data_IF_468826925903
#
_entry.id   IF_468826925903
#
_cell.length_a   1.000
_cell.length_b   1.000
_cell.length_c   1.000
_cell.angle_alpha   90.00
_cell.angle_beta   90.00
_cell.angle_gamma   90.00
#
_symmetry.space_group_name_H-M   'P 1'
#
loop_
_entity.id
_entity.type
_entity.pdbx_description
1 polymer ?
#
# COMPACT_ATOMS: atom_id res chain seq x y z
N UNK A 1 -5.62 55.37 -15.51
CA UNK A 1 -4.52 54.51 -16.75
C UNK A 1 -4.49 53.36 -16.71
N UNK A 2 -5.84 52.95 -18.01
CA UNK A 2 -5.73 51.04 -18.83
C UNK A 2 -4.52 51.24 -19.66
N UNK A 3 -4.47 50.17 -19.44
CA UNK A 3 -3.52 49.20 -20.60
C UNK A 3 -4.28 47.96 -21.16
N UNK A 4 -4.96 48.34 -22.64
CA UNK A 4 -5.38 47.19 -23.36
C UNK A 4 -4.29 46.47 -23.78
N UNK A 5 -4.64 45.34 -25.49
CA UNK A 5 -3.76 44.66 -25.87
C UNK A 5 -3.69 43.52 -25.81
N UNK A 6 -4.06 42.29 -26.33
CA UNK A 6 -4.71 42.10 -27.17
C UNK A 6 -5.16 41.16 -27.37
N UNK A 7 -6.25 40.25 -27.95
CA UNK A 7 -6.81 38.96 -28.55
C UNK A 7 -5.37 37.90 -29.25
N UNK A 8 -5.35 36.78 -28.87
CA UNK A 8 -4.95 35.82 -29.81
C UNK A 8 -5.55 34.29 -29.64
N UNK A 9 -6.47 34.24 -31.26
CA UNK A 9 -6.94 33.21 -31.46
C UNK A 9 -7.22 31.99 -30.09
N UNK A 10 -8.81 31.60 -30.57
CA UNK A 10 -8.79 30.34 -29.97
C UNK A 10 -8.28 29.08 -30.95
N UNK A 11 -7.94 27.84 -30.56
CA UNK A 11 -8.06 26.87 -31.24
C UNK A 11 -9.29 26.10 -30.66
N UNK A 12 -9.77 26.16 -31.78
CA UNK A 12 -11.21 24.87 -32.02
C UNK A 12 -10.57 23.99 -32.16
N UNK A 13 -10.31 22.39 -31.23
CA UNK A 13 -10.41 21.31 -31.19
C UNK A 13 -11.99 21.12 -31.66
N UNK A 14 -11.97 20.74 -33.28
CA UNK A 14 -13.05 19.63 -33.49
C UNK A 14 -13.36 18.70 -32.87
N UNK A 15 -13.99 18.36 -32.36
CA UNK A 15 -15.10 17.36 -31.58
C UNK A 15 -15.55 16.39 -32.57
N UNK A 16 -14.73 15.47 -33.28
CA UNK A 16 -15.36 14.17 -34.38
C UNK A 16 -16.33 13.37 -33.35
N UNK A 17 -16.93 13.64 -33.60
CA UNK A 17 -18.37 12.45 -33.37
C UNK A 17 -17.58 11.07 -33.24
N UNK A 18 -17.80 10.23 -32.24
CA UNK A 18 -17.61 8.56 -31.82
C UNK A 18 -18.54 8.19 -32.18
N UNK A 19 -18.61 6.67 -32.90
CA UNK A 19 -19.86 6.25 -33.45
C UNK A 19 -20.37 5.44 -32.10
N UNK A 20 -21.51 5.11 -31.96
CA UNK A 20 -22.13 4.46 -30.48
C UNK A 20 -22.02 2.60 -30.96
N UNK A 21 -21.31 2.21 -29.87
CA UNK A 21 -21.24 0.86 -30.46
C UNK A 21 -22.45 0.46 -29.45
N UNK A 22 -23.70 -0.39 -30.29
CA UNK A 22 -24.95 -0.62 -29.63
C UNK A 22 -24.24 -2.62 -29.52
N UNK A 23 -24.64 -2.51 -28.42
CA UNK A 23 -25.25 -4.20 -26.97
C UNK A 23 -24.71 -5.21 -27.91
N UNK A 24 -23.94 -6.34 -27.46
CA UNK A 24 -24.24 -7.67 -27.33
C UNK A 24 -23.43 -8.46 -27.84
N UNK A 25 -22.13 -8.75 -27.08
CA UNK A 25 -21.41 -10.15 -26.76
C UNK A 25 -21.15 -9.90 -25.74
N UNK A 26 -21.49 -10.93 -25.01
CA UNK A 26 -21.74 -12.80 -25.15
C UNK A 26 -20.65 -13.05 -24.17
N UNK A 27 -21.58 -14.13 -23.38
CA UNK A 27 -20.68 -14.91 -21.99
C UNK A 27 -19.55 -15.63 -22.76
N UNK A 28 -18.10 -15.79 -22.00
CA UNK A 28 -16.95 -16.61 -22.15
C UNK A 28 -15.48 -16.06 -22.60
N UNK A 29 -14.80 -15.85 -21.51
CA UNK A 29 -13.65 -16.52 -21.45
C UNK A 29 -13.18 -15.95 -20.13
N UNK A 30 -13.77 -17.31 -19.38
CA UNK A 30 -12.68 -17.12 -17.68
C UNK A 30 -11.62 -18.05 -17.66
N UNK A 31 -10.58 -17.23 -18.08
CA UNK A 31 -9.41 -18.40 -18.15
C UNK A 31 -8.82 -18.21 -16.30
N UNK A 32 -8.72 -20.01 -16.41
CA UNK A 32 -8.86 -21.00 -15.33
C UNK A 32 -7.31 -20.12 -14.33
N UNK A 33 -7.64 -19.27 -13.39
CA UNK A 33 -6.48 -19.21 -11.93
C UNK A 33 -7.43 -20.12 -11.23
N UNK A 34 -6.35 -21.15 -10.31
CA UNK A 34 -7.02 -21.29 -9.49
C UNK A 34 -7.53 -20.73 -7.65
N UNK A 35 -7.99 -19.93 -7.56
CA UNK A 35 -8.40 -19.17 -6.45
C UNK A 35 -8.92 -20.07 -5.44
N UNK A 36 -8.31 -19.98 -4.57
CA UNK A 36 -8.00 -20.94 -3.28
C UNK A 36 -9.83 -20.48 -2.49
N UNK A 37 -10.56 -21.03 -3.61
CA UNK A 37 -12.41 -21.20 -3.06
C UNK A 37 -12.02 -22.27 -1.87
N UNK A 38 -13.02 -21.49 -1.00
CA UNK A 38 -13.68 -22.67 0.42
C UNK A 38 -14.48 -23.64 -0.35
N UNK A 39 -14.75 -24.59 0.35
CA UNK A 39 -15.67 -26.21 -0.28
C UNK A 39 -17.26 -25.34 -0.91
N UNK A 40 -17.59 -23.69 -0.49
CA UNK A 40 -18.78 -23.60 -1.06
C UNK A 40 -18.89 -22.56 -2.15
N UNK A 41 -17.51 -22.45 -2.65
CA UNK A 41 -17.28 -21.45 -3.85
C UNK A 41 -16.68 -20.21 -3.54
N UNK A 42 -16.69 -19.54 -2.03
CA UNK A 42 -16.52 -18.44 -1.43
C UNK A 42 -15.21 -17.96 -1.31
N UNK A 43 -14.73 -16.35 -1.55
CA UNK A 43 -13.18 -16.38 -1.12
C UNK A 43 -13.33 -16.52 0.32
N UNK A 44 -12.29 -16.66 1.05
CA UNK A 44 -12.11 -17.31 2.36
C UNK A 44 -11.28 -15.75 3.16
N UNK A 45 -11.53 -15.18 4.09
CA UNK A 45 -10.65 -14.48 4.85
C UNK A 45 -8.80 -14.66 4.57
N UNK A 46 -8.53 -13.52 4.60
CA UNK A 46 -6.63 -14.18 4.39
C UNK A 46 -6.08 -12.48 5.23
N UNK A 47 -5.50 -13.22 5.76
CA UNK A 47 -4.26 -12.26 7.10
C UNK A 47 -3.34 -12.24 6.87
N UNK A 48 -2.42 -11.28 7.18
CA UNK A 48 -1.00 -11.58 7.59
C UNK A 48 -0.70 -12.82 8.50
N UNK A 49 0.17 -13.54 8.69
CA UNK A 49 0.38 -14.75 9.90
C UNK A 49 0.73 -13.87 11.22
N UNK A 50 1.13 -13.08 11.22
CA UNK A 50 1.64 -12.14 12.73
C UNK A 50 0.33 -10.98 12.65
N UNK A 51 -0.65 -11.51 13.29
CA UNK A 51 -1.69 -10.70 13.97
C UNK A 51 -1.52 -9.66 14.27
N UNK A 52 -0.96 -9.39 15.07
CA UNK A 52 0.25 -7.73 15.92
C UNK A 52 0.51 -7.13 14.87
N UNK A 53 0.72 -7.16 13.68
CA UNK A 53 1.49 -6.80 12.62
C UNK A 53 2.80 -5.21 13.15
N UNK A 54 3.74 -5.16 12.90
CA UNK A 54 4.98 -4.20 13.52
C UNK A 54 4.44 -3.71 14.85
N UNK A 55 4.21 -4.26 15.68
CA UNK A 55 3.39 -4.01 16.83
C UNK A 55 4.95 -2.62 17.87
N UNK A 56 4.35 -1.91 18.04
CA UNK A 56 5.32 -0.61 18.18
C UNK A 56 4.77 -0.09 19.37
N UNK A 57 5.66 -0.03 20.87
CA UNK A 57 4.86 0.85 21.78
C UNK A 57 5.70 2.20 22.65
N UNK A 58 4.63 2.36 22.94
CA UNK A 58 4.67 3.71 23.19
C UNK A 58 3.84 4.38 24.35
N UNK A 59 4.24 5.16 25.71
CA UNK A 59 3.68 5.84 27.22
C UNK A 59 2.44 4.48 27.03
N UNK A 60 2.99 3.07 27.04
CA UNK A 60 2.16 2.31 28.09
C UNK A 60 1.34 1.31 26.92
N UNK A 61 0.90 1.84 25.51
CA UNK A 61 0.68 1.69 24.66
C UNK A 61 0.81 0.66 23.81
N UNK A 62 0.47 -0.20 22.47
CA UNK A 62 1.05 -0.75 21.76
C UNK A 62 0.09 -0.43 20.49
N UNK A 63 0.63 0.46 19.59
CA UNK A 63 0.32 0.84 18.15
C UNK A 63 0.60 -0.23 17.03
N UNK A 64 -0.72 -0.55 15.62
CA UNK A 64 -0.41 -1.51 15.05
C UNK A 64 0.14 -0.59 13.66
N UNK A 65 1.65 -0.74 13.39
CA UNK A 65 2.22 0.07 12.53
C UNK A 65 2.88 1.19 12.97
N UNK A 66 3.83 1.89 12.28
CA UNK A 66 3.88 2.89 12.52
C UNK A 66 3.32 4.19 12.29
N UNK A 67 4.05 5.53 12.47
CA UNK A 67 3.05 6.84 12.08
C UNK A 67 3.67 8.27 12.28
N UNK A 68 3.57 8.68 10.93
CA UNK A 68 4.82 9.88 10.99
C UNK A 68 4.06 11.07 11.67
N UNK A 69 3.08 11.13 12.34
CA UNK A 69 2.44 11.75 13.48
C UNK A 69 3.33 11.39 14.44
N UNK A 70 4.07 10.49 15.00
CA UNK A 70 5.20 10.81 15.86
C UNK A 70 6.44 11.62 16.02
N UNK A 71 6.49 11.99 14.28
CA UNK A 71 7.53 12.93 14.77
C UNK A 71 7.33 14.44 15.08
N UNK A 72 7.92 15.33 15.58
CA UNK A 72 7.36 16.67 16.50
C UNK A 72 7.64 17.68 14.78
N UNK A 73 6.79 18.49 15.50
CA UNK A 73 6.27 20.15 14.88
C UNK A 73 7.73 20.71 14.70
N UNK A 74 8.75 21.03 14.34
CA UNK A 74 9.87 21.41 14.38
C UNK A 74 10.03 22.70 13.28
N UNK A 75 9.44 23.75 13.44
CA UNK A 75 9.33 24.31 12.05
C UNK A 75 9.59 24.05 10.73
N UNK A 76 8.82 24.86 9.60
CA UNK A 76 8.48 24.37 8.73
C UNK A 76 8.94 23.62 7.37
N UNK A 77 10.18 23.75 7.77
CA UNK A 77 11.62 23.16 6.85
C UNK A 77 12.10 22.13 7.32
N UNK A 78 12.20 21.58 9.04
CA UNK A 78 12.74 20.31 9.28
C UNK A 78 12.54 19.39 8.80
N UNK A 79 13.61 18.26 8.58
CA UNK A 79 13.36 17.27 8.78
C UNK A 79 12.03 16.06 9.29
N UNK A 80 12.11 16.81 10.68
CA UNK A 80 11.18 16.28 11.48
C UNK A 80 9.44 16.53 10.40
N UNK A 81 9.52 18.61 10.11
CA UNK A 81 8.31 18.15 9.73
C UNK A 81 7.72 17.82 8.59
N UNK A 82 9.24 17.93 7.53
CA UNK A 82 9.04 17.01 6.42
C UNK A 82 8.46 15.78 6.44
N UNK A 83 8.94 14.65 7.50
CA UNK A 83 8.80 13.08 7.46
C UNK A 83 6.93 13.03 7.77
N UNK A 84 6.59 14.07 8.73
CA UNK A 84 5.52 14.69 9.85
C UNK A 84 4.50 14.60 8.58
N UNK A 85 4.66 15.81 7.74
CA UNK A 85 3.69 16.08 6.52
C UNK A 85 3.60 14.98 5.29
N UNK A 86 4.72 14.81 4.88
CA UNK A 86 4.75 13.63 3.82
C UNK A 86 5.54 11.98 3.98
N UNK A 87 5.65 11.87 5.26
CA UNK A 87 6.97 10.52 5.34
C UNK A 87 6.08 9.08 5.11
N UNK A 88 4.88 9.14 4.93
CA UNK A 88 3.80 7.78 4.68
C UNK A 88 4.65 7.08 3.94
N UNK A 89 5.23 7.16 2.99
CA UNK A 89 6.22 6.33 2.07
C UNK A 89 7.11 5.77 2.80
N UNK A 90 8.05 6.37 3.74
CA UNK A 90 9.36 6.02 4.77
C UNK A 90 8.40 5.13 5.20
N UNK A 91 7.67 5.09 5.94
CA UNK A 91 6.31 4.81 7.39
C UNK A 91 6.16 3.22 6.69
N UNK A 92 5.71 3.54 5.36
CA UNK A 92 5.28 2.39 4.21
C UNK A 92 6.57 1.46 4.37
N UNK A 93 7.31 1.51 3.77
CA UNK A 93 8.83 1.05 3.28
C UNK A 93 9.41 0.64 4.55
N UNK A 94 9.27 1.31 5.70
CA UNK A 94 10.02 0.68 6.75
C UNK A 94 9.53 -0.37 7.54
N UNK A 95 7.72 -0.12 8.03
CA UNK A 95 6.91 -1.39 8.49
C UNK A 95 7.21 -2.51 7.58
N UNK A 96 7.75 -2.22 5.93
CA UNK A 96 7.57 -3.64 4.98
C UNK A 96 8.78 -4.29 5.92
N UNK A 97 9.79 -3.61 5.56
CA UNK A 97 11.23 -4.26 6.08
C UNK A 97 11.14 -4.56 7.46
N UNK A 98 10.73 -4.08 8.50
CA UNK A 98 10.70 -4.51 9.55
C UNK A 98 9.53 -5.85 9.55
N UNK A 99 8.83 -5.90 9.43
CA UNK A 99 7.46 -6.65 8.97
C UNK A 99 8.14 -7.87 8.87
N UNK A 100 9.31 -8.32 7.58
CA UNK A 100 10.06 -9.13 6.67
C UNK A 100 11.35 -9.51 7.76
N UNK A 101 11.54 -8.54 8.39
CA UNK A 101 12.90 -9.01 9.48
C UNK A 101 11.91 -9.65 10.50
N UNK A 102 11.08 -9.54 11.37
CA UNK A 102 10.36 -10.03 12.14
C UNK A 102 9.90 -11.57 11.78
N UNK A 103 9.42 -11.89 10.92
CA UNK A 103 9.29 -13.04 10.30
C UNK A 103 10.53 -14.05 10.57
N UNK A 104 11.36 -13.46 9.62
CA UNK A 104 12.84 -14.29 9.91
C UNK A 104 13.87 -13.63 10.30
N UNK A 105 14.84 -14.39 11.15
CA UNK A 105 15.99 -13.65 11.72
C UNK A 105 16.85 -13.58 10.45
N UNK A 106 17.60 -14.44 9.28
CA UNK A 106 17.98 -13.94 8.05
C UNK A 106 18.35 -13.09 7.57
N UNK A 107 16.74 -11.87 7.83
CA UNK A 107 16.46 -10.98 7.06
C UNK A 107 17.06 -10.04 7.93
N UNK A 108 17.14 -9.93 9.26
CA UNK A 108 17.52 -8.65 9.85
C UNK A 108 19.30 -8.37 9.32
N UNK A 109 18.98 -7.20 9.55
CA UNK A 109 20.38 -6.32 9.12
C UNK A 109 20.80 -5.30 10.49
N UNK A 110 22.13 -4.84 10.18
CA UNK A 110 22.20 -3.54 10.90
C UNK A 110 21.64 -2.25 10.89
N UNK A 111 20.32 -1.75 9.84
CA UNK A 111 19.43 -1.36 10.14
C UNK A 111 17.85 -1.44 10.81
N UNK A 112 17.93 -2.90 10.95
CA UNK A 112 16.57 -2.92 11.20
C UNK A 112 16.96 -3.73 12.95
N UNK A 113 18.04 -3.96 13.34
CA UNK A 113 18.46 -3.91 14.26
C UNK A 113 18.43 -2.27 15.21
N UNK A 114 18.52 -1.40 14.49
CA UNK A 114 18.06 -0.13 15.55
C UNK A 114 16.93 0.12 15.74
N UNK A 115 15.81 -0.73 15.47
CA UNK A 115 14.25 -0.39 15.82
C UNK A 115 14.26 -1.91 16.81
N UNK A 116 14.90 -3.06 16.62
CA UNK A 116 14.94 -4.23 17.43
C UNK A 116 15.94 -4.39 18.86
N UNK A 117 16.23 -3.17 18.75
CA UNK A 117 17.19 -2.82 19.83
C UNK A 117 17.65 -3.81 21.35
N UNK A 118 15.61 -3.61 21.34
CA UNK A 118 14.74 -4.57 22.46
C UNK A 118 14.77 -5.56 22.27
N UNK A 119 14.84 -6.73 22.04
CA UNK A 119 14.74 -7.74 21.07
C UNK A 119 13.39 -7.47 19.49
N UNK A 120 12.47 -8.34 20.39
CA UNK A 120 11.19 -8.36 19.11
C UNK A 120 10.46 -7.70 19.68
N UNK A 121 10.71 -6.34 20.51
CA UNK A 121 9.55 -5.42 21.46
C UNK A 121 10.20 -4.12 20.57
N UNK A 122 9.57 -3.64 20.03
CA UNK A 122 10.10 -2.42 18.88
C UNK A 122 9.24 -1.29 19.41
N UNK A 123 10.20 -0.28 20.71
CA UNK A 123 9.93 0.98 20.94
C UNK A 123 9.77 1.89 20.46
N UNK A 124 9.14 3.25 20.16
CA UNK A 124 9.19 4.43 19.25
C UNK A 124 9.85 4.77 19.35
N UNK A 125 10.94 5.40 20.20
CA UNK A 125 12.15 5.89 20.23
C UNK A 125 13.32 5.21 19.18
N UNK A 126 13.47 3.94 19.23
CA UNK A 126 14.05 3.32 18.50
C UNK A 126 13.51 3.03 16.95
N UNK A 127 12.19 3.00 16.89
CA UNK A 127 11.57 2.82 15.76
C UNK A 127 11.97 4.07 14.71
N UNK A 128 11.75 5.71 15.18
CA UNK A 128 11.91 6.76 14.95
C UNK A 128 13.34 6.76 14.36
N UNK A 129 14.44 6.03 15.32
CA UNK A 129 16.00 6.76 14.90
C UNK A 129 15.98 5.46 13.56
N UNK A 130 15.35 4.55 13.57
CA UNK A 130 15.34 3.38 12.43
C UNK A 130 15.22 3.98 11.19
N UNK A 131 13.54 4.94 11.17
CA UNK A 131 13.17 5.37 9.57
C UNK A 131 13.74 6.33 9.75
N UNK A 132 14.64 7.22 10.56
CA UNK A 132 15.59 8.50 9.84
C UNK A 132 16.66 7.82 9.42
N UNK A 133 17.35 6.48 9.33
CA UNK A 133 17.88 5.51 8.90
C UNK A 133 17.69 5.02 6.75
N UNK A 134 16.00 4.77 6.96
CA UNK A 134 15.40 4.58 5.52
C UNK A 134 15.51 5.67 5.15
N UNK A 135 15.07 7.22 5.60
CA UNK A 135 14.67 8.02 5.05
C UNK A 135 15.79 8.43 4.52
N UNK A 136 17.13 8.75 5.01
CA UNK A 136 18.44 9.25 4.53
C UNK A 136 19.03 8.03 3.39
N UNK A 137 18.97 6.93 4.15
CA UNK A 137 19.26 6.05 2.60
C UNK A 137 18.93 5.35 1.90
N UNK A 138 17.21 5.68 1.68
CA UNK A 138 16.46 5.06 1.09
C UNK A 138 15.61 5.87 0.12
N UNK A 139 14.65 6.28 1.19
CA UNK A 139 13.27 6.76 0.59
C UNK A 139 13.43 8.44 0.20
N UNK A 140 14.45 9.40 0.84
CA UNK A 140 14.89 10.22 0.92
C UNK A 140 13.61 11.47 0.57
N UNK A 141 12.57 11.36 1.50
CA UNK A 141 11.18 12.23 1.04
C UNK A 141 11.56 13.52 1.27
N UNK A 142 10.45 13.97 0.16
CA UNK A 142 11.03 15.26 -0.36
C UNK A 142 9.34 16.05 0.16
N UNK A 143 9.21 17.08 0.65
CA UNK A 143 7.98 17.76 0.63
C UNK A 143 7.41 17.91 -0.64
N UNK A 144 6.18 18.11 -0.48
CA UNK A 144 5.09 18.65 -1.42
C UNK A 144 4.82 17.45 -1.90
N UNK A 145 5.93 16.57 -2.12
CA UNK A 145 5.72 15.53 -3.08
C UNK A 145 5.61 14.11 -2.49
N UNK A 146 6.20 14.13 -1.10
CA UNK A 146 6.52 12.30 -0.27
C UNK A 146 7.48 11.71 -0.88
N UNK A 147 6.76 10.75 -1.32
CA UNK A 147 8.17 9.51 -1.71
C UNK A 147 6.89 8.78 -2.87
N UNK A 148 6.74 9.23 -4.52
CA UNK A 148 6.74 8.72 -5.51
C UNK A 148 6.14 7.04 -5.49
N UNK A 149 5.60 6.48 -6.13
CA UNK A 149 5.17 4.94 -5.79
C UNK A 149 6.22 4.74 -6.59
N UNK A 150 6.72 5.10 -8.20
CA UNK A 150 8.19 4.56 -8.74
C UNK A 150 9.25 4.59 -7.80
N UNK A 151 9.44 5.64 -7.09
CA UNK A 151 10.54 6.07 -6.72
C UNK A 151 10.38 5.03 -4.71
N UNK A 152 9.16 4.81 -4.61
CA UNK A 152 9.40 4.20 -3.43
C UNK A 152 9.65 2.62 -3.70
N UNK A 153 9.10 1.90 -5.22
CA UNK A 153 9.56 0.55 -5.71
C UNK A 153 11.26 0.52 -5.74
N UNK A 154 11.97 1.37 -6.11
CA UNK A 154 12.83 1.86 -6.12
C UNK A 154 13.80 1.94 -4.58
N UNK A 155 13.12 2.67 -3.82
CA UNK A 155 14.27 2.72 -2.65
C UNK A 155 13.66 0.74 -1.93
N UNK A 156 12.70 0.09 -2.00
CA UNK A 156 12.34 -0.75 -1.58
C UNK A 156 13.49 -1.83 -2.52
N UNK A 157 14.14 -2.00 -3.93
CA UNK A 157 14.59 -2.89 -4.20
C UNK A 157 15.89 -2.29 -3.86
N UNK A 158 16.60 -1.38 -3.64
CA UNK A 158 17.98 -0.71 -2.91
C UNK A 158 18.11 -1.49 -1.32
N UNK A 159 16.64 -1.71 -0.56
CA UNK A 159 16.77 -2.06 0.23
C UNK A 159 17.29 -3.43 0.06
N UNK A 160 16.33 -4.31 -0.58
CA UNK A 160 16.75 -5.82 -0.66
C UNK A 160 17.92 -6.41 -0.93
N UNK A 161 18.30 -5.45 -2.02
CA UNK A 161 19.65 -5.63 -2.70
C UNK A 161 20.85 -5.90 -1.59
N UNK A 162 20.88 -4.37 -0.59
CA UNK A 162 21.38 -4.41 0.41
C UNK A 162 21.30 -5.78 1.41
N UNK A 163 19.95 -5.84 2.02
CA UNK A 163 20.08 -6.43 2.72
C UNK A 163 19.97 -8.39 2.47
N UNK A 164 19.94 -9.28 0.98
CA UNK A 164 20.20 -10.27 0.51
C UNK A 164 19.23 -10.77 0.65
N UNK A 165 17.57 -9.92 0.65
CA UNK A 165 16.15 -10.28 0.26
C UNK A 165 15.94 -10.83 -1.43
N UNK A 166 15.86 -12.03 -1.31
CA UNK A 166 15.57 -12.12 -2.86
C UNK A 166 13.64 -12.03 -3.67
N UNK A 167 13.67 -10.59 -2.77
CA UNK A 167 11.92 -10.13 -3.21
C UNK A 167 12.83 -9.23 -4.43
N UNK A 168 11.22 -8.94 -5.01
CA UNK A 168 11.35 -7.67 -6.33
C UNK A 168 10.58 -6.52 -5.93
N UNK A 169 10.49 -5.53 -5.87
CA UNK A 169 9.34 -4.62 -6.17
C UNK A 169 9.16 -4.09 -7.24
N UNK A 170 7.82 -3.98 -7.70
CA UNK A 170 7.57 -2.74 -8.83
C UNK A 170 6.06 -1.50 -8.46
N UNK A 171 6.14 -0.36 -9.34
CA UNK A 171 5.19 0.09 -9.28
C UNK A 171 4.20 -0.10 -9.69
N UNK A 172 2.37 -0.89 -9.70
CA UNK A 172 1.94 -1.53 -10.42
C UNK A 172 1.22 -0.80 -10.96
N UNK A 173 1.56 -0.24 -12.55
CA UNK A 173 0.77 0.51 -13.72
C UNK A 173 -0.22 0.53 -14.12
N UNK A 174 -1.60 1.03 -13.49
CA UNK A 174 -3.06 1.35 -14.42
C UNK A 174 -3.37 -0.35 -14.23
N UNK A 175 -3.98 -0.85 -12.49
CA UNK A 175 -4.03 -1.92 -12.65
C UNK A 175 -5.85 -1.80 -12.84
N UNK A 176 -6.63 -2.97 -13.43
CA UNK A 176 -7.97 -2.67 -13.39
C UNK A 176 -8.47 -3.54 -11.92
N UNK A 177 -9.54 -3.03 -11.84
CA UNK A 177 -9.90 -3.86 -10.35
C UNK A 177 -9.92 -5.16 -9.68
N UNK A 178 -9.67 -6.23 -10.77
CA UNK A 178 -9.75 -7.75 -10.35
C UNK A 178 -8.12 -7.78 -10.04
N UNK A 179 -7.39 -6.90 -11.11
CA UNK A 179 -6.10 -7.31 -10.87
C UNK A 179 -5.22 -7.18 -9.67
N UNK A 180 -5.91 -5.83 -9.39
CA UNK A 180 -5.22 -5.42 -7.72
C UNK A 180 -5.85 -5.88 -7.04
N UNK A 181 -6.83 -6.63 -7.21
CA UNK A 181 -7.29 -7.73 -6.03
C UNK A 181 -6.62 -8.73 -5.90
N UNK A 182 -6.32 -9.41 -6.85
CA UNK A 182 -5.74 -10.66 -7.41
C UNK A 182 -3.91 -10.26 -6.88
N UNK A 183 -3.20 -9.00 -6.61
CA UNK A 183 -2.30 -8.83 -6.33
C UNK A 183 -2.17 -8.66 -5.02
N UNK A 184 -3.28 -8.00 -4.48
CA UNK A 184 -3.28 -7.92 -3.13
C UNK A 184 -3.30 -8.88 -1.95
N UNK A 185 -4.32 -10.04 -2.73
CA UNK A 185 -3.84 -11.22 -2.05
C UNK A 185 -2.88 -12.43 -2.30
N UNK A 186 -2.48 -12.29 -3.61
CA UNK A 186 -1.52 -12.84 -3.83
C UNK A 186 0.26 -12.79 -2.35
N UNK A 187 0.27 -10.75 -2.29
CA UNK A 187 0.96 -10.71 -1.14
C UNK A 187 0.87 -11.04 -0.10
N UNK A 188 -0.60 -10.92 0.25
CA UNK A 188 -1.33 -11.27 1.51
C UNK A 188 -0.97 -12.73 1.95
N UNK A 189 -1.18 -13.31 1.27
CA UNK A 189 -1.02 -15.50 1.22
C UNK A 189 0.58 -15.45 1.10
N UNK A 190 1.11 -14.99 0.88
CA UNK A 190 2.63 -14.85 0.54
C UNK A 190 3.25 -14.52 1.91
N UNK A 191 2.45 -13.98 2.86
CA UNK A 191 2.37 -13.24 4.14
C UNK A 191 3.40 -11.81 3.82
N UNK A 192 3.34 -11.25 2.92
CA UNK A 192 3.54 -9.93 2.82
C UNK A 192 2.57 -8.82 2.53
N UNK A 193 3.18 -7.70 3.60
CA UNK A 193 2.28 -6.52 3.88
C UNK A 193 1.94 -5.61 2.15
N UNK A 194 0.87 -5.49 1.90
CA UNK A 194 0.85 -4.66 0.73
C UNK A 194 0.38 -2.67 0.97
N UNK A 195 2.07 -2.60 0.33
CA UNK A 195 2.03 -1.14 0.61
C UNK A 195 0.95 -0.21 -0.66
N UNK A 196 -0.37 0.01 -0.16
CA UNK A 196 -1.59 0.49 -1.01
C UNK A 196 -1.56 2.17 -0.97
N UNK A 197 -1.17 2.66 -2.14
CA UNK A 197 -1.74 4.19 -2.34
C UNK A 197 -2.83 4.78 -2.53
N UNK A 198 -3.76 5.62 -1.53
CA UNK A 198 -4.33 6.53 -2.39
C UNK A 198 -3.81 7.62 -2.14
N UNK A 199 -3.76 7.40 -3.76
CA UNK A 199 -3.58 8.66 -4.89
C UNK A 199 -4.01 10.16 -4.29
N UNK A 200 -3.05 11.02 -4.75
CA UNK A 200 -4.11 12.60 -4.58
C UNK A 200 -4.99 12.37 -6.11
N UNK A 201 -6.23 13.76 -5.70
CA UNK A 201 -6.70 14.06 -6.62
C UNK A 201 -6.44 14.38 -8.25
N UNK A 202 -6.49 13.93 -8.86
CA UNK A 202 -5.99 14.09 -10.62
C UNK A 202 -7.33 14.48 -11.59
N UNK A 203 -7.08 15.50 -12.27
CA UNK A 203 -6.08 16.06 -12.75
C UNK A 203 -5.91 17.19 -11.73
N UNK A 204 -6.64 17.63 -10.86
CA UNK A 204 -7.30 18.57 -10.23
C UNK A 204 -6.52 18.39 -8.99
N UNK A 205 -5.16 18.08 -8.50
CA UNK A 205 -4.55 18.16 -7.47
C UNK A 205 -5.22 19.22 -5.80
N UNK A 206 -5.92 19.72 -6.35
CA UNK A 206 -6.34 20.98 -5.04
C UNK A 206 -7.76 20.19 -4.62
N UNK A 207 -8.54 19.16 -5.81
CA UNK A 207 -9.87 18.30 -5.18
C UNK A 207 -9.56 17.46 -3.31
N UNK A 208 -10.82 17.67 -2.98
CA UNK A 208 -11.08 17.30 -1.48
C UNK A 208 -11.37 16.06 -1.47
N UNK A 209 -11.62 15.22 -3.03
CA UNK A 209 -12.49 14.09 -2.84
C UNK A 209 -11.48 12.89 -1.90
N UNK A 210 -11.77 12.24 -1.35
CA UNK A 210 -11.32 10.95 -0.80
C UNK A 210 -12.11 9.81 -0.58
N UNK A 211 -11.66 8.71 0.54
CA UNK A 211 -12.38 7.51 0.67
C UNK A 211 -12.10 7.65 2.19
N UNK A 212 -13.25 7.27 3.23
CA UNK A 212 -13.04 7.09 4.75
C UNK A 212 -12.82 5.45 4.62
N UNK A 213 -12.06 5.82 6.04
CA UNK A 213 -11.59 4.72 7.04
C UNK A 213 -12.47 4.23 7.92
N UNK A 214 -12.59 3.46 8.07
CA UNK A 214 -13.51 2.41 9.16
C UNK A 214 -13.30 1.74 9.96
N UNK A 215 -13.83 1.79 11.38
CA UNK A 215 -13.46 1.55 12.46
C UNK A 215 -14.86 -0.01 12.67
N UNK A 216 -14.10 -1.04 12.96
CA UNK A 216 -15.20 -2.75 13.91
C UNK A 216 -16.22 -2.16 14.42
N UNK A 217 -17.47 -2.42 14.56
CA UNK A 217 -18.15 -2.27 15.48
C UNK A 217 -19.14 -4.13 15.41
N UNK A 218 -19.55 -4.72 16.58
CA UNK A 218 -19.83 -5.39 17.13
C UNK A 218 -21.08 -5.53 17.36
N UNK A 219 -21.85 -5.68 16.55
CA UNK A 219 -24.06 -5.86 16.79
C UNK A 219 -24.34 -7.18 17.48
N UNK A 220 -24.94 -7.03 18.88
CA UNK A 220 -25.17 -8.55 19.39
C UNK A 220 -26.58 -7.92 18.88
N UNK A 221 -27.15 -9.39 18.01
CA UNK A 221 -28.40 -9.35 17.74
C UNK A 221 -28.92 -10.91 18.19
N UNK A 222 -29.67 -11.08 19.03
CA UNK A 222 -30.70 -12.18 19.48
C UNK A 222 -29.58 -13.67 19.53
N UNK A 223 -28.21 -13.17 20.04
CA UNK A 223 -27.32 -14.55 20.17
C UNK A 223 -26.54 -14.56 19.17
N UNK A 224 -26.76 -13.72 18.07
CA UNK A 224 -25.65 -13.68 16.77
C UNK A 224 -24.87 -12.45 16.83
N UNK A 225 -23.24 -12.38 16.94
CA UNK A 225 -22.55 -11.49 16.82
C UNK A 225 -22.42 -10.41 15.21
N UNK A 226 -22.62 -9.80 14.43
CA UNK A 226 -22.64 -9.52 12.93
C UNK A 226 -21.62 -8.57 13.31
N UNK A 227 -20.68 -8.78 12.18
CA UNK A 227 -19.72 -7.63 12.05
C UNK A 227 -20.08 -6.15 11.67
N UNK A 228 -20.02 -5.59 11.57
CA UNK A 228 -20.45 -4.19 11.84
C UNK A 228 -19.11 -2.96 11.33
N UNK A 229 -19.38 -1.65 10.54
CA UNK A 229 -18.12 -0.91 10.17
C UNK A 229 -19.10 0.91 10.39
N UNK A 230 -18.43 1.27 11.35
CA UNK A 230 -18.87 2.66 11.35
C UNK A 230 -17.22 3.53 10.95
N UNK A 231 -17.95 4.47 9.78
CA UNK A 231 -16.83 5.70 9.85
C UNK A 231 -16.05 5.89 11.03
N UNK A 232 -14.68 5.98 10.53
CA UNK A 232 -13.83 7.02 11.50
C UNK A 232 -13.85 8.32 11.10
N UNK A 233 -13.68 9.24 12.00
CA UNK A 233 -12.91 10.52 12.43
C UNK A 233 -12.50 10.78 11.24
N UNK A 234 -11.87 10.24 10.51
CA UNK A 234 -10.84 10.04 8.84
C UNK A 234 -11.94 10.07 7.84
N UNK A 235 -12.80 10.49 7.00
CA UNK A 235 -13.70 10.21 6.30
C UNK A 235 -13.50 10.54 4.96
N UNK A 236 -12.06 11.13 4.62
CA UNK A 236 -11.84 11.98 3.21
C UNK A 236 -10.19 11.63 2.95
N UNK A 237 -9.67 10.45 3.82
CA UNK A 237 -8.84 10.16 2.97
C UNK A 237 -7.91 10.59 1.45
N UNK A 238 -6.76 10.91 1.11
CA UNK A 238 -6.25 10.95 -0.49
C UNK A 238 -4.56 11.48 -0.03
N UNK A 239 -4.18 10.93 -1.26
CA UNK A 239 -1.83 11.51 -1.20
C UNK A 239 -1.73 10.50 -0.08
N UNK A 240 -2.01 9.56 0.51
CA UNK A 240 -1.48 8.65 1.38
C UNK A 240 -1.46 7.45 1.53
N UNK A 241 -0.21 6.53 1.74
CA UNK A 241 0.13 5.62 1.55
C UNK A 241 -0.45 4.62 2.82
N UNK A 242 -1.14 3.18 3.04
CA UNK A 242 -1.67 2.66 3.50
C UNK A 242 -0.65 1.54 4.13
N UNK A 243 -0.88 0.46 4.60
CA UNK A 243 -0.52 -1.34 4.61
C UNK A 243 -2.01 -1.88 4.79
N UNK A 244 -2.28 -2.74 3.46
CA UNK A 244 -2.81 -3.75 4.03
C UNK A 244 -2.42 -5.01 4.55
N UNK A 245 -3.27 -5.92 5.44
CA UNK A 245 -2.67 -6.76 6.41
C UNK A 245 -3.71 -7.72 6.31
N UNK A 246 -4.74 -7.53 5.83
CA UNK A 246 -6.00 -8.46 5.26
C UNK A 246 -7.00 -8.34 4.10
N UNK A 247 -7.79 -9.16 3.61
CA UNK A 247 -8.94 -8.79 3.10
C UNK A 247 -9.66 -9.71 3.15
N UNK A 248 -11.20 -9.40 3.58
CA UNK A 248 -12.24 -9.87 4.50
C UNK A 248 -13.37 -10.07 3.37
N UNK A 249 -13.52 -11.09 2.59
CA UNK A 249 -15.27 -11.19 1.83
C UNK A 249 -15.68 -10.84 3.05
N UNK A 250 -17.29 -10.38 2.39
CA UNK A 250 -18.47 -9.92 3.17
C UNK A 250 -19.43 -10.91 2.28
N UNK A 251 -19.65 -12.13 1.54
CA UNK A 251 -20.34 -12.63 0.56
C UNK A 251 -22.02 -12.07 0.88
N UNK A 252 -22.75 -11.97 2.09
CA UNK A 252 -23.90 -11.36 2.40
C UNK A 252 -24.56 -10.29 2.29
N UNK A 253 -23.17 -9.42 2.30
CA UNK A 253 -23.15 -7.72 1.80
C UNK A 253 -22.50 -7.52 0.52
N UNK A 254 -22.16 -8.41 0.10
CA UNK A 254 -21.49 -8.54 -1.54
C UNK A 254 -20.31 -7.83 -1.71
N UNK A 255 -19.32 -7.34 -0.57
CA UNK A 255 -18.34 -6.55 -0.39
C UNK A 255 -17.50 -7.25 -0.01
N UNK A 256 -16.12 -6.53 -0.36
CA UNK A 256 -14.63 -6.78 0.36
C UNK A 256 -14.18 -5.86 0.95
N UNK A 257 -13.77 -6.03 2.67
CA UNK A 257 -13.01 -5.40 3.19
C UNK A 257 -11.58 -5.47 3.13
N UNK A 258 -10.74 -4.36 3.06
CA UNK A 258 -9.27 -4.35 3.01
C UNK A 258 -9.12 -3.91 4.90
N UNK A 259 -8.46 -4.84 5.08
CA UNK A 259 -7.80 -4.61 6.54
C UNK A 259 -6.80 -3.58 6.59
N UNK A 260 -6.62 -2.54 6.80
CA UNK A 260 -5.37 -1.34 7.04
C UNK A 260 -4.58 -0.95 8.02
N UNK A 261 -3.48 -1.01 7.91
CA UNK A 261 -2.76 0.09 9.37
C UNK A 261 -2.72 1.51 8.71
N UNK A 262 -2.47 2.71 9.07
CA UNK A 262 -2.22 3.73 8.58
C UNK A 262 -2.32 4.36 10.07
N UNK A 263 -1.40 5.19 10.35
CA UNK A 263 -1.01 6.37 11.51
C UNK A 263 -1.08 5.16 12.90
N UNK A 264 -0.55 4.37 12.69
CA UNK A 264 0.09 3.41 14.30
C UNK A 264 -1.17 2.31 14.75
N UNK A 265 -2.45 2.51 13.80
CA UNK A 265 -4.21 1.93 14.32
C UNK A 265 -4.65 1.30 12.93
N UNK A 266 -5.32 0.08 13.43
CA UNK A 266 -5.68 -0.39 12.64
C UNK A 266 -7.16 0.14 12.10
N UNK A 267 -7.49 0.00 10.71
CA UNK A 267 -8.82 0.51 10.26
C UNK A 267 -9.26 0.01 8.94
N UNK A 268 -10.19 -0.26 8.58
CA UNK A 268 -11.15 -1.00 7.52
C UNK A 268 -11.24 0.20 6.80
N UNK A 269 -11.32 -0.57 5.37
CA UNK A 269 -11.42 0.07 3.77
C UNK A 269 -12.37 -0.95 2.77
N UNK A 270 -13.62 -0.32 2.56
CA UNK A 270 -13.71 -0.70 1.96
C UNK A 270 -13.58 -0.80 -0.20
N UNK A 271 -13.20 -2.16 -0.27
CA UNK A 271 -12.70 -1.87 -1.88
C UNK A 271 -13.32 -1.22 -2.96
N UNK A 272 -14.52 -1.36 -2.93
CA UNK A 272 -15.71 -0.78 -4.18
C UNK A 272 -15.54 0.16 -3.60
N UNK A 273 -15.68 1.18 -2.71
CA UNK A 273 -15.34 2.32 -2.41
C UNK A 273 -13.74 2.74 -3.34
N UNK A 274 -12.89 2.24 -2.78
CA UNK A 274 -11.32 2.57 -2.91
C UNK A 274 -11.58 2.64 -4.63
N UNK A 275 -12.19 1.73 -5.15
CA UNK A 275 -12.25 1.32 -6.76
C UNK A 275 -12.94 2.55 -7.04
N UNK A 276 -14.01 2.88 -6.83
CA UNK A 276 -14.90 4.12 -6.95
C UNK A 276 -13.67 5.59 -7.02
N UNK A 277 -13.08 5.73 -6.35
CA UNK A 277 -12.04 6.36 -6.03
C UNK A 277 -11.48 6.67 -7.07
N UNK A 278 -10.49 5.77 -7.04
CA UNK A 278 -9.74 4.92 -8.40
C UNK A 278 -9.76 5.63 -9.84
N UNK A 279 -10.95 4.85 -10.17
CA UNK A 279 -11.99 5.23 -11.00
C UNK A 279 -12.09 6.70 -11.51
N UNK A 280 -12.17 7.49 -10.50
CA UNK A 280 -12.80 9.07 -10.73
C UNK A 280 -11.74 9.90 -10.74
N UNK A 281 -11.67 10.35 -9.08
CA UNK A 281 -10.48 11.00 -8.79
C UNK A 281 -9.22 11.28 -8.75
N UNK A 282 -9.39 9.66 -7.79
CA UNK A 282 -8.05 9.27 -7.01
C UNK A 282 -7.07 8.53 -8.47
N UNK A 283 -7.61 8.50 -10.01
CA UNK A 283 -6.78 8.15 -11.06
C UNK A 283 -5.57 7.08 -10.58
N UNK A 284 -5.87 6.16 -11.85
CA UNK A 284 -5.13 4.89 -11.79
C UNK A 284 -3.38 4.54 -11.90
N UNK A 285 -2.81 5.79 -12.01
CA UNK A 285 -1.30 5.70 -11.92
C UNK A 285 -1.18 6.45 -10.71
N UNK A 286 -1.69 7.17 -9.68
CA UNK A 286 -1.49 7.19 -8.36
C UNK A 286 -1.95 6.81 -7.54
N UNK A 287 -3.06 6.19 -7.59
CA UNK A 287 -4.23 5.15 -6.94
C UNK A 287 -3.55 3.50 -7.31
N UNK A 288 -2.52 3.18 -6.97
CA UNK A 288 -2.00 1.75 -6.98
C UNK A 288 -1.06 1.12 -5.97
N UNK A 289 -0.72 -0.13 -5.92
CA UNK A 289 0.14 -0.62 -4.96
C UNK A 289 1.73 -1.11 -5.22
N UNK A 290 2.25 -0.87 -4.38
CA UNK A 290 3.67 -1.39 -4.56
C UNK A 290 3.64 -3.23 -4.66
N UNK A 291 3.78 -3.91 -5.81
CA UNK A 291 4.05 -5.25 -5.85
C UNK A 291 5.12 -5.91 -5.69
N UNK A 292 4.90 -6.92 -4.46
CA UNK A 292 6.04 -7.33 -4.45
C UNK A 292 6.10 -8.60 -4.43
N UNK A 293 7.11 -9.59 -5.17
CA UNK A 293 7.28 -11.07 -5.16
C UNK A 293 8.71 -11.37 -4.75
N UNK A 294 8.61 -12.68 -5.12
CA UNK A 294 9.74 -13.62 -5.03
C UNK A 294 10.43 -13.08 -6.57
N UNK A 295 11.86 -13.34 -6.49
CA UNK A 295 12.82 -13.03 -7.66
C UNK A 295 12.41 -14.46 -8.46
N UNK A 296 12.28 -14.37 -9.74
CA UNK A 296 12.11 -15.54 -10.47
C UNK A 296 14.43 -15.55 -10.96
N UNK A 297 14.73 -17.01 -10.06
CA UNK A 297 16.08 -17.65 -10.82
C UNK A 297 15.64 -18.00 -11.67
N UNK A 298 16.80 -16.91 -12.80
CA UNK A 298 16.46 -17.95 -14.08
C UNK A 298 18.08 -19.07 -13.69
N UNK A 299 17.63 -20.38 -13.70
CA UNK A 299 18.44 -21.20 -13.65
C UNK A 299 19.69 -21.42 -14.76
N UNK A 300 20.54 -20.73 -14.31
CA UNK A 300 21.59 -20.72 -15.39
C UNK A 300 21.78 -22.45 -15.83
N UNK A 301 21.92 -22.51 -17.12
CA UNK A 301 21.89 -23.58 -17.89
C UNK A 301 23.11 -24.27 -18.03
N UNK A 302 24.13 -23.59 -17.34
CA UNK A 302 25.78 -24.00 -17.43
C UNK A 302 26.09 -25.06 -16.13
N UNK A 303 25.14 -25.60 -15.40
CA UNK A 303 26.21 -26.77 -15.12
C UNK A 303 25.20 -27.71 -15.65
N UNK A 304 26.39 -28.29 -16.87
CA UNK A 304 25.93 -29.70 -17.83
C UNK A 304 27.29 -29.94 -18.81
N UNK A 305 28.42 -30.05 -17.81
CA UNK A 305 29.70 -30.27 -19.01
C UNK A 305 30.97 -30.19 -17.88
N UNK A 306 30.15 -31.63 -17.78
CA UNK A 306 31.83 -32.91 -16.67
C UNK A 306 32.72 -32.91 -18.18
N UNK A 307 34.04 -32.59 -17.22
CA UNK A 307 35.67 -32.88 -18.09
C UNK A 307 35.58 -34.14 -18.17
N UNK A 308 35.29 -34.48 -19.29
CA UNK A 308 35.48 -35.53 -20.09
C UNK A 308 37.05 -35.71 -19.77
N UNK A 309 37.39 -37.28 -19.22
CA UNK A 309 38.77 -38.03 -18.92
C UNK A 309 39.34 -38.00 -20.83
N UNK A 310 40.40 -37.64 -20.57
CA UNK A 310 41.59 -37.94 -21.62
C UNK A 310 42.80 -37.56 -20.89
#
# INVERSE_FOLDING_TARGET
MRCQWQSIRTFRFMCKEKPKYEDGWGMAVMNKHRIQRNANGRMAECTLNRPGYVAIKKDGDVFYGGSQMWYEKNGRFSHSDIIRSYGCGTIAAGDLFLYLALQDTGRQNRITRIAMKDGCSIMQEHYISYLECIDSQYTKTKRWIGVTGPKLASAINRYFRFAGIEYEASWAWSLTSSLMLERIEEMIKADIPVILSVGPNTPILWGDAGIPFYLPVNTENEGHVERGYVKSANSNIHGHYVIVTGVIPEPAAGRIILCISSWGRKYYMDYDEYRKYVAGPGGKWTSSLVYVRKKERIRDLSEGLEPGSC
#
